data_IF_489516924320
#
_entry.id   IF_489516924320
#
_cell.length_a   1.000
_cell.length_b   1.000
_cell.length_c   1.000
_cell.angle_alpha   90.00
_cell.angle_beta   90.00
_cell.angle_gamma   90.00
#
_symmetry.space_group_name_H-M   'P 1'
#
loop_
_entity.id
_entity.type
_entity.pdbx_description
1 polymer ?
#
# COMPACT_ATOMS: atom_id res chain seq x y z
N UNK A 1 34.22 11.95 19.69
CA UNK A 1 34.12 10.15 18.65
C UNK A 1 32.58 9.77 19.18
N UNK A 2 31.43 9.92 18.49
CA UNK A 2 30.09 9.35 18.07
C UNK A 2 29.57 9.45 16.43
N UNK A 3 30.12 8.78 16.18
CA UNK A 3 29.01 8.51 14.85
C UNK A 3 27.90 7.76 14.81
N UNK A 4 26.72 8.64 14.29
CA UNK A 4 25.54 8.49 14.52
C UNK A 4 25.27 8.10 12.75
N UNK A 5 24.90 6.57 13.22
CA UNK A 5 24.86 5.99 12.04
C UNK A 5 22.90 6.42 11.96
N UNK A 6 22.68 7.21 10.95
CA UNK A 6 21.71 7.10 10.35
C UNK A 6 21.34 6.63 9.54
N UNK A 7 20.70 5.05 9.70
CA UNK A 7 19.89 4.34 9.69
C UNK A 7 18.86 4.83 8.91
N UNK A 8 18.81 4.76 7.47
CA UNK A 8 17.96 5.47 6.46
C UNK A 8 17.28 3.64 6.55
N UNK A 9 16.53 3.63 7.87
CA UNK A 9 15.35 2.64 8.08
C UNK A 9 14.25 3.25 6.89
N UNK A 10 13.89 2.45 5.38
CA UNK A 10 13.07 2.36 4.83
C UNK A 10 12.04 2.12 5.93
N UNK A 11 10.90 3.50 6.01
CA UNK A 11 10.02 3.41 7.24
C UNK A 11 8.91 2.70 6.00
N UNK A 12 8.23 2.03 6.58
CA UNK A 12 7.30 1.06 5.85
C UNK A 12 6.29 2.08 5.40
N UNK A 13 5.82 2.75 4.57
CA UNK A 13 4.78 3.55 4.55
C UNK A 13 3.85 2.98 4.76
N UNK A 14 3.27 1.96 5.58
CA UNK A 14 2.44 1.24 6.18
C UNK A 14 1.67 2.72 6.62
N UNK A 15 0.77 3.37 6.40
CA UNK A 15 0.04 4.40 6.77
C UNK A 15 -0.61 3.87 7.93
N UNK A 16 -0.27 4.13 9.45
CA UNK A 16 -0.84 4.09 10.53
C UNK A 16 -1.69 3.26 10.90
N UNK A 17 -2.00 1.51 10.72
CA UNK A 17 -3.23 0.81 10.85
C UNK A 17 -3.94 0.66 9.71
N UNK A 18 -3.37 0.45 8.49
CA UNK A 18 -3.96 -0.30 7.16
C UNK A 18 -3.07 -1.13 6.35
N UNK A 19 -3.46 -2.21 6.25
CA UNK A 19 -3.28 -3.38 5.92
C UNK A 19 -3.75 -3.31 4.78
N UNK A 20 -2.30 -3.37 3.16
CA UNK A 20 -3.62 -4.16 1.80
C UNK A 20 -3.04 -5.61 1.64
N UNK A 21 -3.64 -5.77 0.68
CA UNK A 21 -3.87 -7.50 0.15
C UNK A 21 -4.16 -7.29 -0.89
N UNK A 22 -3.46 -8.46 -1.75
CA UNK A 22 -3.72 -8.33 -3.56
C UNK A 22 -3.13 -9.67 -4.09
N UNK A 23 -4.16 -10.41 -4.86
CA UNK A 23 -2.95 -11.30 -5.72
C UNK A 23 -1.99 -10.75 -6.00
N UNK A 24 -0.72 -11.68 -5.68
CA UNK A 24 0.52 -11.02 -6.10
C UNK A 24 0.74 -9.81 -5.51
N UNK A 25 0.66 -9.37 -4.68
CA UNK A 25 0.65 -8.18 -3.76
C UNK A 25 2.26 -7.94 -3.41
N UNK A 26 3.24 -7.21 -4.16
CA UNK A 26 4.27 -7.22 -3.46
C UNK A 26 4.45 -6.39 -2.62
N UNK A 27 4.21 -5.05 -2.55
CA UNK A 27 3.69 -3.85 -2.10
C UNK A 27 2.62 -3.05 -1.99
N UNK A 28 2.04 -2.33 -0.81
CA UNK A 28 1.03 -1.76 -0.64
C UNK A 28 0.65 -0.94 0.58
N UNK A 29 0.69 0.52 0.19
CA UNK A 29 0.79 1.34 1.15
C UNK A 29 -0.73 2.01 0.94
N UNK A 30 -1.61 2.51 1.74
CA UNK A 30 -2.98 3.11 2.12
C UNK A 30 -2.93 4.08 3.19
N UNK A 31 -3.17 5.05 2.84
CA UNK A 31 -3.39 6.18 4.41
C UNK A 31 -5.07 6.68 4.47
N UNK A 32 -5.38 6.12 3.96
CA UNK A 32 -6.67 6.25 4.11
C UNK A 32 -7.57 7.16 3.35
N UNK A 33 -6.93 7.92 2.28
CA UNK A 33 -7.53 9.02 1.14
C UNK A 33 -8.07 7.95 0.27
N UNK A 34 -8.71 8.62 -0.82
CA UNK A 34 -9.24 8.37 -2.18
C UNK A 34 -8.44 7.62 -2.76
N UNK A 35 -7.19 7.22 -2.70
CA UNK A 35 -6.25 6.61 -3.41
C UNK A 35 -5.30 5.27 -2.29
N UNK A 36 -5.00 4.23 -3.35
CA UNK A 36 -4.37 3.28 -2.12
C UNK A 36 -2.88 2.94 -3.69
N UNK A 37 -1.72 3.01 -3.05
CA UNK A 37 -0.63 2.57 -3.85
C UNK A 37 -0.49 1.04 -3.63
N UNK A 38 -0.79 0.62 -5.32
CA UNK A 38 -0.34 -1.17 -5.13
C UNK A 38 0.52 -1.61 -5.96
N UNK A 39 1.14 -2.29 -5.65
CA UNK A 39 2.48 -2.99 -6.33
C UNK A 39 2.36 -4.53 -6.64
N UNK A 40 2.34 -5.26 -7.59
CA UNK A 40 1.85 -6.39 -7.95
C UNK A 40 3.41 -7.40 -8.54
N UNK A 41 3.29 -8.89 -8.46
CA UNK A 41 4.44 -8.89 -8.93
C UNK A 41 3.75 -9.30 -10.53
N UNK A 42 4.96 -9.07 -11.40
CA UNK A 42 5.22 -8.80 -12.77
C UNK A 42 5.12 -7.07 -13.47
N UNK A 43 4.56 -6.31 -12.25
CA UNK A 43 4.63 -5.03 -13.00
C UNK A 43 6.05 -4.33 -11.91
N UNK A 44 6.89 -3.58 -12.73
CA UNK A 44 8.08 -2.97 -12.78
C UNK A 44 8.15 -1.96 -12.12
N UNK A 45 6.93 -1.37 -11.74
CA UNK A 45 6.90 -0.26 -10.18
C UNK A 45 5.08 -0.71 -10.08
N UNK A 46 4.90 -0.59 -8.64
CA UNK A 46 3.46 0.05 -8.32
C UNK A 46 3.09 1.50 -8.79
N UNK A 47 1.86 1.54 -8.45
CA UNK A 47 0.75 2.82 -9.37
C UNK A 47 -0.16 2.96 -8.05
N UNK A 48 -0.97 4.02 -7.93
CA UNK A 48 -1.61 4.55 -7.07
C UNK A 48 -3.17 4.24 -7.87
N UNK A 49 -4.02 3.45 -7.25
CA UNK A 49 -5.33 3.09 -7.30
C UNK A 49 -6.32 4.16 -6.61
N UNK A 50 -7.66 4.39 -7.75
CA UNK A 50 -9.05 4.44 -6.46
C UNK A 50 -9.64 3.56 -5.70
N UNK A 51 -9.87 3.87 -4.66
CA UNK A 51 -10.62 3.23 -3.63
C UNK A 51 -12.11 3.27 -3.33
N UNK A 52 -12.72 2.54 -3.20
CA UNK A 52 -14.06 2.49 -2.32
C UNK A 52 -13.92 2.50 -1.22
N UNK A 53 -13.90 3.35 -0.04
CA UNK A 53 -13.51 3.51 1.25
C UNK A 53 -14.88 3.29 1.71
N UNK A 54 -15.11 2.14 2.71
CA UNK A 54 -16.36 1.52 3.40
C UNK A 54 -15.93 1.39 4.69
N UNK A 55 -16.47 2.50 5.80
CA UNK A 55 -15.91 2.25 6.94
C UNK A 55 -14.10 1.62 7.50
N UNK A 56 -13.91 1.01 7.95
CA UNK A 56 -12.96 0.35 8.05
C UNK A 56 -12.16 -0.53 7.02
N UNK A 57 -13.01 -0.17 5.71
CA UNK A 57 -12.05 -1.30 4.57
C UNK A 57 -12.03 -0.45 3.29
N UNK A 58 -11.15 -0.21 2.97
CA UNK A 58 -11.24 0.34 1.40
C UNK A 58 -10.84 -0.92 0.03
N UNK A 59 -11.74 -0.89 -0.74
CA UNK A 59 -11.39 -1.99 -1.85
C UNK A 59 -11.44 -1.48 -3.25
N UNK A 60 -10.00 -1.44 -4.16
CA UNK A 60 -10.23 -1.11 -5.35
C UNK A 60 -10.18 -1.83 -6.71
N UNK A 61 -9.71 -1.68 -7.83
CA UNK A 61 -9.09 -2.54 -8.55
C UNK A 61 -8.09 -2.41 -9.58
N UNK A 62 -7.07 -2.72 -9.68
CA UNK A 62 -5.80 -2.17 -10.37
C UNK A 62 -5.77 -2.17 -12.09
N UNK A 63 -5.14 -1.78 -12.60
CA UNK A 63 -4.92 -1.65 -14.27
C UNK A 63 -5.48 -2.67 -14.86
N UNK A 64 -5.06 -3.82 -14.28
CA UNK A 64 -4.49 -5.44 -14.51
C UNK A 64 -5.86 -6.18 -14.13
N UNK A 65 -6.94 -5.18 -13.66
CA UNK A 65 -8.10 -6.05 -12.96
C UNK A 65 -8.51 -6.92 -11.87
N UNK A 66 -7.08 -6.71 -11.73
CA UNK A 66 -6.58 -7.52 -10.16
C UNK A 66 -7.32 -6.44 -8.61
N UNK A 67 -8.52 -7.21 -8.13
CA UNK A 67 -8.99 -6.48 -7.04
C UNK A 67 -8.04 -6.34 -5.87
N UNK A 68 -7.70 -5.70 -4.97
CA UNK A 68 -7.21 -5.02 -3.72
C UNK A 68 -7.98 -5.13 -2.85
N UNK A 69 -7.66 -5.48 -1.59
CA UNK A 69 -8.76 -4.90 -0.51
C UNK A 69 -7.88 -3.91 0.61
N UNK A 70 -8.06 -2.69 0.98
CA UNK A 70 -6.76 -1.95 2.11
C UNK A 70 -8.17 -2.50 3.18
N UNK A 71 -7.48 -2.89 4.38
CA UNK A 71 -8.26 -2.93 6.16
C UNK A 71 -7.29 -2.10 6.70
N UNK A 72 -8.46 -1.30 7.89
CA UNK A 72 -7.84 -1.13 9.35
C UNK A 72 -7.92 -1.98 10.16
N UNK A 73 -6.84 -1.69 11.25
CA UNK A 73 -6.81 -2.98 12.23
C UNK A 73 -7.04 -2.10 13.08
#
# INVERSE_FOLDING_TARGET
>A
MAVVFLAMGCIPASAAGWTCSAPGLVSGAYDGGDTAYIHLTGFSTGNNYPVAKKGNRATGTTKNGTRFVCTQR
#
